data_IF_353672045283
#
_entry.id   IF_353672045283
#
_cell.length_a   1.000
_cell.length_b   1.000
_cell.length_c   1.000
_cell.angle_alpha   90.00
_cell.angle_beta   90.00
_cell.angle_gamma   90.00
#
_symmetry.space_group_name_H-M   'P 1'
#
loop_
_entity.id
_entity.type
_entity.pdbx_description
1 polymer ?
#
# COMPACT_ATOMS: atom_id res chain seq x y z
N UNK A 1 10.51 34.48 -36.49
CA UNK A 1 11.03 33.53 -35.02
C UNK A 1 9.80 32.84 -34.39
N UNK A 2 9.38 31.84 -34.86
CA UNK A 2 8.55 30.88 -34.04
C UNK A 2 7.98 29.96 -34.16
N UNK A 3 9.02 28.74 -34.14
CA UNK A 3 8.93 27.46 -34.36
C UNK A 3 9.83 26.46 -33.30
N UNK A 4 9.88 27.10 -31.92
CA UNK A 4 10.73 26.54 -30.94
C UNK A 4 9.35 26.64 -29.68
N UNK A 5 8.71 27.33 -29.93
CA UNK A 5 7.08 26.99 -28.80
C UNK A 5 6.74 25.71 -28.71
N UNK A 6 6.20 25.33 -29.95
CA UNK A 6 5.50 24.28 -29.93
C UNK A 6 6.28 23.11 -28.91
N UNK A 7 7.72 22.92 -29.33
CA UNK A 7 8.53 21.51 -28.61
C UNK A 7 8.08 21.93 -27.07
N UNK A 8 8.31 23.80 -26.78
CA UNK A 8 8.58 23.85 -25.24
C UNK A 8 7.35 23.56 -24.24
N UNK A 9 6.09 23.45 -25.02
CA UNK A 9 4.74 23.20 -24.48
C UNK A 9 4.63 21.46 -24.67
N UNK A 10 5.06 21.25 -25.14
CA UNK A 10 5.53 19.61 -25.44
C UNK A 10 6.00 19.00 -24.16
N UNK A 11 6.90 19.61 -23.82
CA UNK A 11 8.14 19.27 -22.60
C UNK A 11 7.87 19.46 -21.61
N UNK A 12 6.74 20.55 -21.90
CA UNK A 12 6.04 21.05 -19.97
C UNK A 12 4.80 20.02 -19.57
N UNK A 13 4.07 19.45 -21.08
CA UNK A 13 2.90 18.44 -20.76
C UNK A 13 2.91 16.95 -20.22
N UNK A 14 4.92 16.54 -20.99
CA UNK A 14 5.66 15.61 -20.96
C UNK A 14 6.12 15.41 -19.03
N UNK A 15 6.73 17.00 -18.55
CA UNK A 15 7.00 16.94 -17.29
C UNK A 15 6.10 16.82 -16.08
N UNK A 16 4.83 17.60 -16.48
CA UNK A 16 3.64 17.26 -15.73
C UNK A 16 2.99 15.96 -15.39
N UNK A 17 3.38 15.13 -16.27
CA UNK A 17 2.56 13.92 -16.23
C UNK A 17 3.45 13.05 -15.17
N UNK A 18 5.24 13.40 -15.48
CA UNK A 18 6.37 12.57 -14.99
C UNK A 18 5.94 12.89 -13.23
N UNK A 19 5.76 14.36 -13.25
CA UNK A 19 5.61 15.16 -11.81
C UNK A 19 4.69 14.37 -11.21
N UNK A 20 3.50 14.59 -11.63
CA UNK A 20 1.93 13.76 -11.06
C UNK A 20 2.15 12.29 -10.74
N UNK A 21 2.92 11.71 -11.33
CA UNK A 21 3.40 10.27 -11.03
C UNK A 21 4.50 9.88 -9.74
N UNK A 22 5.34 10.62 -10.14
CA UNK A 22 6.39 10.61 -8.79
C UNK A 22 5.36 10.89 -7.97
N UNK A 23 4.73 11.95 -7.42
CA UNK A 23 3.91 12.55 -6.59
C UNK A 23 3.21 11.72 -6.06
N UNK A 24 2.37 11.29 -6.56
CA UNK A 24 1.24 9.60 -6.38
C UNK A 24 2.16 8.50 -6.19
N UNK A 25 3.22 8.07 -6.69
CA UNK A 25 4.28 7.02 -6.17
C UNK A 25 4.60 7.85 -4.78
N UNK A 26 4.91 8.52 -4.31
CA UNK A 26 5.34 9.06 -3.17
C UNK A 26 4.16 8.90 -2.04
N UNK A 27 3.06 9.13 -2.19
CA UNK A 27 1.95 9.87 -1.04
C UNK A 27 1.70 7.56 -0.87
N UNK A 28 1.39 6.74 -1.89
CA UNK A 28 1.11 5.52 -1.84
C UNK A 28 2.63 4.79 -1.09
N UNK A 29 3.84 5.48 -1.14
CA UNK A 29 4.77 4.68 -0.42
C UNK A 29 4.69 5.17 0.72
N UNK A 30 4.40 6.64 1.00
CA UNK A 30 3.92 7.26 2.57
C UNK A 30 2.93 6.22 2.92
N UNK A 31 1.94 6.27 2.54
CA UNK A 31 0.69 5.34 3.24
C UNK A 31 0.90 3.61 3.15
N UNK A 32 1.65 2.84 2.42
CA UNK A 32 2.30 1.66 2.71
C UNK A 32 3.27 1.59 3.85
N UNK A 33 4.23 3.25 4.49
CA UNK A 33 4.91 2.96 5.50
C UNK A 33 3.79 3.04 7.09
N UNK A 34 2.45 3.85 6.60
CA UNK A 34 1.60 4.20 7.84
C UNK A 34 1.27 2.53 7.81
N UNK A 35 0.72 1.88 6.57
CA UNK A 35 -0.15 0.76 6.98
C UNK A 35 1.02 -0.56 7.38
N UNK A 36 2.49 -0.43 7.36
CA UNK A 36 3.65 -1.53 7.82
C UNK A 36 3.46 -1.35 9.54
N UNK A 37 3.31 0.37 10.26
CA UNK A 37 3.52 0.79 11.16
C UNK A 37 2.35 -0.08 11.93
N UNK A 38 0.79 0.38 11.65
CA UNK A 38 -0.57 -0.02 12.19
C UNK A 38 -0.34 -1.79 12.40
N UNK A 39 0.27 -2.60 11.04
CA UNK A 39 0.12 -4.04 11.19
C UNK A 39 1.04 -3.63 12.67
N UNK A 40 2.59 -3.35 12.76
CA UNK A 40 3.23 -3.65 13.70
C UNK A 40 2.81 -3.39 15.06
N UNK A 41 1.66 -2.40 15.52
CA UNK A 41 0.93 -1.93 16.19
C UNK A 41 0.01 -3.26 17.24
N UNK A 42 -0.81 -3.29 15.96
CA UNK A 42 -2.00 -4.41 16.11
C UNK A 42 -0.95 -5.75 16.45
N UNK A 43 0.18 -5.96 16.31
CA UNK A 43 1.07 -7.19 16.39
C UNK A 43 1.48 -6.70 18.68
N UNK A 44 1.66 -5.60 18.67
CA UNK A 44 2.28 -5.76 20.14
C UNK A 44 0.59 -5.19 20.70
N UNK A 45 -0.47 -4.66 20.23
CA UNK A 45 -1.36 -4.79 20.96
C UNK A 45 -2.00 -6.03 21.32
N UNK A 46 -1.88 -6.66 20.28
CA UNK A 46 -2.42 -8.37 20.48
C UNK A 46 -0.88 -8.97 21.84
N UNK A 47 0.36 -8.73 21.50
CA UNK A 47 0.94 -9.24 22.50
C UNK A 47 0.97 -8.46 23.88
N UNK A 48 0.42 -7.75 24.06
CA UNK A 48 -0.23 -6.82 25.53
C UNK A 48 -2.02 -7.64 25.83
N UNK A 49 -2.41 -7.64 24.87
CA UNK A 49 -3.64 -8.07 25.73
C UNK A 49 -3.24 -9.86 26.17
N UNK A 50 -2.53 -10.51 25.13
CA UNK A 50 -2.20 -12.33 25.66
C UNK A 50 -1.75 -12.02 27.27
N UNK A 51 -0.58 -10.76 27.31
CA UNK A 51 -0.04 -10.63 28.46
C UNK A 51 -0.60 -9.98 29.68
N UNK A 52 -2.08 -9.56 29.47
CA UNK A 52 -3.49 -9.24 30.49
C UNK A 52 -4.13 -10.11 30.66
N UNK A 53 -4.74 -11.36 29.48
CA UNK A 53 -5.38 -12.34 29.65
C UNK A 53 -4.72 -13.32 30.65
N UNK A 54 -2.86 -13.67 30.10
CA UNK A 54 -2.50 -14.49 31.21
C UNK A 54 -2.36 -14.21 32.26
N UNK A 55 -2.28 -12.46 32.66
CA UNK A 55 -2.25 -11.94 34.56
C UNK A 55 -3.18 -12.20 34.96
N UNK A 56 -4.87 -11.92 33.92
CA UNK A 56 -6.09 -12.45 34.97
C UNK A 56 -6.27 -13.52 35.10
N UNK A 57 -5.88 -14.58 33.90
CA UNK A 57 -5.92 -16.16 34.32
C UNK A 57 -5.42 -16.62 35.78
N UNK A 58 -4.26 -15.68 35.77
CA UNK A 58 -3.06 -15.96 37.03
C UNK A 58 -3.71 -15.81 38.38
N UNK A 59 -4.05 -14.57 38.51
CA UNK A 59 -4.82 -14.17 39.25
C UNK A 59 -6.50 -15.21 39.90
N UNK A 60 -7.34 -15.14 39.03
CA UNK A 60 -8.18 -16.32 38.95
C UNK A 60 -7.90 -17.60 39.21
N UNK A 61 -6.79 -18.34 39.07
CA UNK A 61 -6.21 -18.97 39.38
C UNK A 61 -6.02 -19.55 41.35
N UNK A 62 -4.99 -18.33 41.19
CA UNK A 62 -4.88 -17.84 42.45
C UNK A 62 -6.06 -17.09 43.37
N UNK A 63 -6.96 -16.76 43.07
CA UNK A 63 -8.57 -16.15 43.70
C UNK A 63 -9.12 -17.72 44.09
N UNK A 64 -9.44 -18.59 43.42
CA UNK A 64 -9.84 -19.88 42.94
C UNK A 64 -9.21 -20.88 43.87
N UNK A 65 -7.77 -20.71 43.90
CA UNK A 65 -7.04 -21.68 45.28
C UNK A 65 -7.30 -21.08 46.45
N UNK A 66 -7.17 -19.81 46.81
CA UNK A 66 -7.15 -19.09 48.40
C UNK A 66 -8.77 -19.43 48.73
N UNK A 67 -9.55 -19.44 48.08
CA UNK A 67 -11.46 -19.30 47.67
C UNK A 67 -11.83 -20.74 48.27
N UNK A 68 -11.02 -21.73 47.75
CA UNK A 68 -11.09 -23.03 47.94
C UNK A 68 -10.34 -23.73 49.18
N UNK A 69 -9.29 -23.10 49.52
CA UNK A 69 -8.48 -22.96 50.58
C UNK A 69 -9.09 -22.76 51.88
N UNK A 70 -9.95 -21.59 51.64
CA UNK A 70 -11.01 -21.26 52.85
C UNK A 70 -12.27 -21.96 52.88
N UNK A 71 -12.55 -22.37 52.21
CA UNK A 71 -13.57 -23.32 51.92
C UNK A 71 -13.79 -24.98 52.82
N UNK A 72 -12.23 -24.99 53.18
CA UNK A 72 -12.19 -26.38 53.78
C UNK A 72 -12.23 -27.53 52.62
N UNK A 73 -12.63 -27.55 51.38
CA UNK A 73 -13.19 -28.41 50.39
C UNK A 73 -12.20 -28.96 49.98
N UNK A 74 -11.08 -29.17 50.26
CA UNK A 74 -9.53 -29.36 49.61
C UNK A 74 -9.03 -30.76 49.80
N UNK A 75 -10.46 -31.76 49.48
CA UNK A 75 -10.43 -33.39 49.78
C UNK A 75 -11.11 -34.27 48.66
N UNK A 76 -11.89 -33.61 47.44
CA UNK A 76 -12.72 -33.82 46.29
C UNK A 76 -11.74 -33.55 44.68
N UNK A 77 -11.60 -34.84 44.53
CA UNK A 77 -10.69 -35.00 43.18
C UNK A 77 -10.57 -34.37 41.53
N UNK A 78 -12.50 -33.28 42.01
CA UNK A 78 -12.13 -32.39 40.74
C UNK A 78 -11.35 -31.04 41.25
N UNK A 79 -10.52 -31.34 42.00
CA UNK A 79 -9.73 -29.46 41.98
C UNK A 79 -8.71 -29.05 40.70
N UNK A 80 -8.07 -30.31 41.07
CA UNK A 80 -6.99 -30.33 39.54
C UNK A 80 -7.62 -30.38 38.35
N UNK A 81 -9.03 -30.90 37.49
CA UNK A 81 -9.80 -30.88 36.52
C UNK A 81 -10.03 -29.19 36.29
N UNK A 82 -10.78 -28.59 37.15
CA UNK A 82 -11.09 -27.70 37.49
C UNK A 82 -10.06 -26.11 37.18
N UNK A 83 -8.92 -26.29 37.66
CA UNK A 83 -7.64 -25.65 37.23
C UNK A 83 -6.77 -26.01 36.00
N UNK A 84 -6.93 -27.09 35.42
CA UNK A 84 -6.52 -27.55 34.14
C UNK A 84 -6.89 -26.73 33.04
N UNK A 85 -8.13 -26.92 33.09
CA UNK A 85 -9.55 -26.52 32.32
C UNK A 85 -9.57 -25.26 32.06
N UNK A 86 -8.99 -24.32 33.23
CA UNK A 86 -9.03 -22.74 32.79
C UNK A 86 -7.88 -22.18 32.58
N UNK A 87 -6.89 -23.20 32.98
CA UNK A 87 -5.22 -22.70 32.51
C UNK A 87 -5.40 -23.31 30.75
N UNK A 88 -5.62 -24.43 30.07
CA UNK A 88 -6.03 -24.59 28.76
C UNK A 88 -7.03 -23.84 27.89
N UNK A 89 -8.14 -23.33 28.74
CA UNK A 89 -9.29 -21.88 28.36
C UNK A 89 -8.11 -20.55 28.29
N UNK A 90 -7.10 -20.33 29.15
CA UNK A 90 -6.90 -19.22 28.62
C UNK A 90 -5.30 -19.40 27.44
N UNK A 91 -4.91 -20.16 27.41
CA UNK A 91 -3.82 -20.99 26.35
C UNK A 91 -4.72 -20.56 25.00
N UNK A 92 -5.65 -21.29 24.81
CA UNK A 92 -6.64 -20.99 23.87
C UNK A 92 -6.75 -19.51 23.23
N UNK A 93 -7.19 -18.49 24.88
CA UNK A 93 -7.87 -17.82 24.11
C UNK A 93 -6.68 -16.52 23.68
N UNK A 94 -5.40 -17.16 24.35
CA UNK A 94 -4.36 -16.19 24.38
C UNK A 94 -3.36 -16.76 22.84
N UNK A 95 -3.85 -17.68 22.10
CA UNK A 95 -3.35 -17.96 21.23
C UNK A 95 -4.18 -17.85 19.63
N UNK A 96 -5.52 -17.44 20.35
CA UNK A 96 -6.98 -16.49 19.31
C UNK A 96 -6.26 -15.24 19.44
N UNK A 97 -6.06 -14.61 20.26
CA UNK A 97 -5.48 -13.34 19.98
C UNK A 97 -4.33 -12.89 19.55
N UNK A 98 -3.05 -13.73 19.27
CA UNK A 98 -2.53 -13.96 18.71
C UNK A 98 -2.58 -14.07 17.30
N UNK A 99 -3.24 -15.41 17.06
CA UNK A 99 -3.44 -15.67 15.44
C UNK A 99 -4.48 -14.34 15.17
N UNK A 100 -5.52 -14.09 15.62
CA UNK A 100 -6.10 -12.55 15.24
C UNK A 100 -5.08 -11.40 14.87
N UNK A 101 -4.41 -11.14 15.86
CA UNK A 101 -3.32 -10.18 15.84
C UNK A 101 -2.79 -10.12 14.22
N UNK A 102 -1.80 -11.55 14.34
CA UNK A 102 -1.21 -11.85 13.42
C UNK A 102 -1.96 -11.89 11.93
N UNK A 103 -3.13 -11.99 11.68
CA UNK A 103 -4.27 -11.91 10.52
C UNK A 103 -4.42 -10.60 10.42
N UNK A 104 -4.73 -9.93 11.15
CA UNK A 104 -4.52 -8.45 11.10
C UNK A 104 -3.53 -7.66 10.50
N UNK A 105 -2.57 -7.88 11.00
CA UNK A 105 -0.93 -7.10 10.65
C UNK A 105 -0.50 -7.86 9.17
N UNK A 106 -0.98 -9.22 9.01
CA UNK A 106 -0.59 -9.42 7.69
C UNK A 106 -1.75 -9.28 6.71
N UNK A 107 -3.37 -8.84 7.02
CA UNK A 107 -3.86 -7.60 5.93
C UNK A 107 -3.09 -6.56 5.65
N UNK A 108 -2.43 -5.73 6.57
CA UNK A 108 -2.12 -4.31 6.86
C UNK A 108 -0.44 -4.71 5.77
N UNK A 109 0.08 -5.67 6.05
CA UNK A 109 1.22 -5.54 5.36
C UNK A 109 0.86 -5.86 3.66
N UNK A 110 -0.04 -7.19 3.73
CA UNK A 110 -0.53 -7.21 2.25
C UNK A 110 -0.73 -5.92 1.71
N UNK A 111 -1.85 -5.01 2.21
CA UNK A 111 -1.94 -3.52 1.64
C UNK A 111 -0.75 -2.78 1.64
N UNK A 112 -0.26 -3.01 2.48
CA UNK A 112 1.45 -2.04 1.93
C UNK A 112 1.94 -2.37 0.84
N UNK A 113 2.16 -3.97 0.92
CA UNK A 113 2.85 -4.63 -0.52
C UNK A 113 1.92 -3.81 -1.59
N UNK A 114 0.53 -4.14 -1.38
CA UNK A 114 -0.50 -3.62 -2.74
C UNK A 114 0.60 -2.14 -2.85
N UNK A 115 0.20 -1.41 -2.25
CA UNK A 115 0.29 -0.16 -2.17
C UNK A 115 1.57 0.66 -2.97
N UNK A 116 2.66 -0.39 -2.60
CA UNK A 116 4.37 -0.39 -3.09
C UNK A 116 4.09 -0.90 -4.47
N UNK A 117 3.25 -1.74 -5.16
CA UNK A 117 3.41 -2.26 -6.36
C UNK A 117 2.47 -1.42 -7.43
N UNK A 118 1.18 -0.81 -6.50
CA UNK A 118 0.91 0.42 -7.60
C UNK A 118 1.42 1.56 -7.68
N UNK A 119 2.26 2.22 -6.52
CA UNK A 119 3.24 3.16 -6.55
C UNK A 119 4.18 2.23 -7.75
N UNK A 120 4.93 1.73 -7.63
CA UNK A 120 5.78 1.50 -8.69
C UNK A 120 5.11 1.58 -10.13
N UNK A 121 3.66 0.99 -10.17
CA UNK A 121 3.09 0.70 -11.52
C UNK A 121 2.71 2.25 -11.85
N UNK A 122 1.87 2.99 -11.26
CA UNK A 122 1.96 5.05 -11.27
C UNK A 122 3.51 5.32 -11.65
N UNK A 123 4.15 5.03 -11.13
CA UNK A 123 5.64 5.86 -12.14
C UNK A 123 6.07 5.47 -12.64
N UNK A 124 5.45 3.56 -13.31
CA UNK A 124 5.97 2.95 -14.64
C UNK A 124 5.16 3.72 -15.64
N UNK A 125 3.30 3.83 -14.45
CA UNK A 125 2.55 4.18 -15.96
C UNK A 125 2.52 5.63 -16.83
N UNK A 126 2.76 6.69 -15.83
CA UNK A 126 3.79 8.31 -15.85
C UNK A 126 4.80 8.12 -16.80
N UNK A 127 5.44 7.18 -16.55
CA UNK A 127 6.91 7.09 -17.43
C UNK A 127 6.39 6.83 -19.21
N UNK A 128 5.76 5.51 -19.00
CA UNK A 128 5.45 5.04 -20.36
C UNK A 128 4.07 6.36 -20.97
N UNK A 129 3.48 6.63 -20.46
CA UNK A 129 2.65 7.92 -20.95
C UNK A 129 3.51 9.20 -20.96
N UNK A 130 4.25 9.15 -20.55
CA UNK A 130 5.10 10.78 -21.27
C UNK A 130 6.04 10.22 -22.25
N UNK A 131 6.52 9.25 -22.34
CA UNK A 131 7.22 8.58 -23.63
C UNK A 131 6.46 8.18 -25.02
N UNK A 132 5.30 7.70 -24.55
CA UNK A 132 4.06 7.42 -25.36
C UNK A 132 3.28 8.88 -25.79
N UNK A 133 3.56 9.87 -25.04
CA UNK A 133 3.30 11.55 -24.90
C UNK A 133 4.27 12.02 -26.34
N UNK A 134 5.05 11.84 -25.99
CA UNK A 134 6.53 12.48 -26.86
C UNK A 134 6.74 11.66 -28.05
N UNK A 135 6.48 10.85 -28.41
CA UNK A 135 6.69 9.55 -29.55
C UNK A 135 5.66 10.17 -30.39
N UNK A 136 4.32 10.47 -30.19
CA UNK A 136 3.23 10.99 -30.20
C UNK A 136 3.11 12.14 -30.79
N UNK A 137 3.95 13.22 -29.98
CA UNK A 137 4.04 14.41 -30.37
C UNK A 137 5.02 15.16 -31.61
N UNK A 138 6.16 13.48 -31.55
CA UNK A 138 7.59 14.12 -32.34
C UNK A 138 7.10 13.47 -34.12
N UNK A 139 5.88 12.73 -33.54
CA UNK A 139 5.19 11.60 -34.99
C UNK A 139 4.09 12.98 -35.69
N UNK A 140 3.49 13.16 -34.83
CA UNK A 140 2.64 14.60 -35.33
C UNK A 140 3.39 15.70 -36.06
N UNK A 141 4.48 15.99 -35.06
CA UNK A 141 5.20 17.66 -36.03
C UNK A 141 6.41 17.16 -37.15
N UNK A 142 6.61 15.84 -37.28
CA UNK A 142 7.09 14.98 -38.59
C UNK A 142 6.25 15.07 -39.69
N UNK A 143 4.59 14.64 -39.29
CA UNK A 143 3.50 14.59 -39.98
C UNK A 143 3.17 16.06 -40.80
N UNK A 144 3.25 17.23 -40.17
CA UNK A 144 2.97 18.45 -40.41
C UNK A 144 3.68 19.22 -40.89
N UNK A 145 5.20 19.09 -40.99
CA UNK A 145 6.55 18.84 -41.87
C UNK A 145 6.28 18.78 -42.77
N UNK A 146 5.65 17.80 -43.65
CA UNK A 146 5.68 17.12 -44.35
C UNK A 146 4.38 17.31 -45.29
N UNK A 147 3.38 17.96 -44.69
CA UNK A 147 2.36 18.57 -45.21
C UNK A 147 2.70 19.64 -45.60
N UNK A 148 3.51 20.74 -44.48
CA UNK A 148 3.64 22.11 -44.94
C UNK A 148 4.83 21.55 -46.34
N UNK A 149 5.96 21.12 -46.17
CA UNK A 149 6.62 20.60 -47.23
C UNK A 149 5.89 20.70 -48.73
N UNK A 150 4.52 19.57 -48.89
CA UNK A 150 4.19 19.40 -49.97
C UNK A 150 3.60 20.43 -50.55
N UNK A 151 2.99 21.58 -49.18
CA UNK A 151 1.94 22.20 -50.02
C UNK A 151 3.02 23.91 -50.56
N UNK A 152 4.10 23.62 -49.88
CA UNK A 152 5.23 24.65 -50.63
C UNK A 152 5.79 24.48 -52.13
N UNK A 153 5.68 22.97 -52.05
CA UNK A 153 6.26 22.66 -53.68
C UNK A 153 5.10 23.08 -54.64
N UNK A 154 3.98 22.74 -53.91
CA UNK A 154 2.37 22.84 -54.71
C UNK A 154 2.13 24.09 -55.28
N UNK A 155 2.48 25.21 -53.95
CA UNK A 155 2.43 26.71 -54.67
C UNK A 155 4.07 27.24 -55.40
N UNK A 156 4.70 26.64 -54.97
CA UNK A 156 6.02 26.22 -56.27
C UNK A 156 5.75 26.03 -57.63
N UNK A 157 5.29 24.82 -57.85
CA UNK A 157 4.76 24.40 -59.09
C UNK A 157 3.98 25.44 -59.81
N UNK A 158 2.71 25.61 -59.07
CA UNK A 158 1.73 26.42 -59.93
C UNK A 158 2.25 28.55 -60.16
N UNK A 159 3.41 28.33 -59.51
CA UNK A 159 3.67 30.12 -59.62
C UNK A 159 4.74 29.69 -60.83
N UNK A 160 5.20 28.33 -61.26
CA UNK A 160 6.34 27.99 -62.51
C UNK A 160 5.69 28.14 -63.59
N UNK A 161 4.65 27.89 -63.54
CA UNK A 161 3.70 27.41 -64.50
C UNK A 161 3.01 28.50 -65.30
N UNK A 162 3.04 30.10 -64.48
CA UNK A 162 2.13 30.91 -64.91
C UNK A 162 3.14 32.17 -65.40
N UNK A 163 4.39 31.53 -66.16
CA UNK A 163 5.04 31.68 -66.94
C UNK A 163 5.20 31.49 -68.37
#
# INVERSE_FOLDING_TARGET
MGAALPIAAIAMTAASSVMGGIQEGSSLRAEARSDAENGRLSLKAGEQEAMDTLRQARFEQGGAAVQMASSGLLFGGSIGTVLSDSALQAEMDIDRIRDRSAAEANNYYANAAQKRKAARGAVLGGLFNAVTSAVGGAANLQSKGQQSAQATKERTTTLGAAR
#
